data_IF_764319913496
#
_entry.id   IF_764319913496
#
_cell.length_a   1.000
_cell.length_b   1.000
_cell.length_c   1.000
_cell.angle_alpha   90.00
_cell.angle_beta   90.00
_cell.angle_gamma   90.00
#
_symmetry.space_group_name_H-M   'P 1'
#
loop_
_entity.id
_entity.type
_entity.pdbx_description
1 polymer ?
#
# COMPACT_ATOMS: atom_id res chain seq x y z
N UNK A 1 -0.92 -35.95 20.67
CA UNK A 1 0.27 -35.50 21.05
C UNK A 1 1.23 -35.68 19.95
N UNK A 2 1.19 -33.97 19.82
CA UNK A 2 2.58 -33.55 18.81
C UNK A 2 2.95 -32.44 19.38
N UNK A 3 4.30 -32.63 20.39
CA UNK A 3 4.58 -31.17 20.82
C UNK A 3 5.39 -30.19 19.34
N UNK A 4 5.04 -29.63 18.69
CA UNK A 4 5.75 -28.70 17.88
C UNK A 4 6.53 -27.30 19.04
N UNK A 5 8.07 -27.88 19.60
CA UNK A 5 8.97 -27.10 19.51
C UNK A 5 9.23 -26.13 18.55
N UNK A 6 8.18 -24.47 19.17
CA UNK A 6 8.56 -23.30 18.60
C UNK A 6 10.24 -22.97 18.58
N UNK A 7 11.47 -23.27 17.76
CA UNK A 7 12.39 -22.65 18.36
C UNK A 7 11.96 -21.17 18.03
N UNK A 8 11.79 -20.73 18.88
CA UNK A 8 12.40 -18.54 18.71
C UNK A 8 13.64 -18.46 18.55
N UNK A 9 14.57 -18.74 17.29
CA UNK A 9 15.45 -17.88 17.19
C UNK A 9 15.18 -16.16 17.52
N UNK A 10 15.96 -16.32 18.60
CA UNK A 10 16.24 -14.79 19.53
C UNK A 10 17.09 -14.50 18.73
N UNK A 11 17.29 -13.53 17.58
CA UNK A 11 18.22 -12.93 16.97
C UNK A 11 18.33 -11.50 17.52
N UNK A 12 19.54 -10.97 18.27
CA UNK A 12 19.26 -9.51 19.15
C UNK A 12 19.78 -8.53 17.64
N UNK A 13 18.27 -7.59 17.78
CA UNK A 13 18.66 -6.95 17.14
C UNK A 13 19.46 -5.72 17.05
N UNK A 14 20.54 -5.44 16.47
CA UNK A 14 21.43 -4.53 16.69
C UNK A 14 21.29 -3.58 16.00
N UNK A 15 20.97 -2.45 15.90
CA UNK A 15 20.89 -1.31 15.11
C UNK A 15 21.70 -0.56 14.89
N UNK A 16 23.63 -0.63 14.97
CA UNK A 16 24.10 -0.31 14.67
C UNK A 16 25.58 -0.54 13.01
N UNK A 17 24.79 -1.80 12.62
CA UNK A 17 25.38 -2.60 11.80
C UNK A 17 25.04 -2.28 10.41
N UNK A 18 23.99 -1.56 10.33
CA UNK A 18 23.06 -1.32 8.98
C UNK A 18 23.40 -0.16 8.34
N UNK A 19 24.41 0.33 7.11
CA UNK A 19 24.66 1.32 6.58
C UNK A 19 23.37 2.49 6.90
N UNK A 20 23.72 3.48 6.81
CA UNK A 20 22.40 4.81 7.01
C UNK A 20 21.97 5.17 5.70
N UNK A 21 20.99 4.37 5.12
CA UNK A 21 20.42 5.02 3.91
C UNK A 21 20.10 6.26 3.96
N UNK A 22 20.71 7.46 2.85
CA UNK A 22 20.01 8.74 3.01
C UNK A 22 18.97 8.78 2.12
N UNK A 23 18.03 9.59 2.52
CA UNK A 23 16.65 9.78 2.14
C UNK A 23 17.33 10.29 0.44
N UNK A 24 16.62 10.00 -0.99
CA UNK A 24 17.09 10.92 -1.74
C UNK A 24 16.80 12.35 -2.01
N UNK A 25 18.16 13.06 -2.48
CA UNK A 25 17.49 14.69 -1.90
C UNK A 25 17.19 15.41 -3.02
N UNK A 26 16.50 14.47 -4.06
CA UNK A 26 15.75 15.08 -5.10
C UNK A 26 14.85 13.88 -6.34
N UNK A 27 13.51 13.59 -5.42
CA UNK A 27 13.31 12.74 -6.43
C UNK A 27 12.57 12.86 -7.80
N UNK A 28 12.78 14.10 -8.37
CA UNK A 28 12.82 14.50 -9.62
C UNK A 28 13.73 14.07 -10.66
N UNK A 29 13.23 12.94 -11.55
CA UNK A 29 14.33 12.26 -12.40
C UNK A 29 13.88 12.68 -14.08
N UNK A 30 14.19 13.89 -14.54
CA UNK A 30 14.01 14.10 -15.62
C UNK A 30 13.97 12.89 -16.87
N UNK A 31 13.40 12.79 -17.10
CA UNK A 31 13.63 11.86 -18.53
C UNK A 31 14.14 10.19 -18.24
N UNK A 32 14.15 9.84 -16.28
CA UNK A 32 13.93 8.18 -16.06
C UNK A 32 13.36 7.61 -16.97
N UNK A 33 12.07 7.34 -17.33
CA UNK A 33 11.67 6.62 -18.43
C UNK A 33 12.03 6.34 -19.75
N UNK A 34 12.70 7.06 -20.30
CA UNK A 34 13.80 6.96 -21.35
C UNK A 34 14.90 6.17 -21.61
N UNK A 35 15.60 6.11 -19.83
CA UNK A 35 16.69 5.44 -19.88
C UNK A 35 16.45 3.42 -19.48
N UNK A 36 17.04 2.77 -20.10
CA UNK A 36 17.00 1.49 -20.40
C UNK A 36 16.98 1.03 -18.72
N UNK A 37 16.07 -0.23 -18.31
CA UNK A 37 16.08 -0.47 -16.88
C UNK A 37 17.74 -1.17 -15.94
N UNK A 38 18.48 -1.36 -17.09
CA UNK A 38 19.97 -0.76 -16.36
C UNK A 38 20.42 0.54 -16.06
N UNK A 39 20.23 1.57 -16.94
CA UNK A 39 20.60 2.57 -16.99
C UNK A 39 19.29 3.54 -15.48
N UNK A 40 18.64 2.81 -15.65
CA UNK A 40 17.58 2.97 -14.37
C UNK A 40 17.97 2.68 -12.62
N UNK A 41 18.73 2.05 -12.70
CA UNK A 41 18.99 0.80 -11.21
C UNK A 41 20.28 1.51 -10.99
N UNK A 42 21.09 1.64 -12.01
CA UNK A 42 22.33 2.65 -11.73
C UNK A 42 22.07 3.89 -11.03
N UNK A 43 21.24 4.58 -11.78
CA UNK A 43 20.59 6.32 -11.21
C UNK A 43 20.13 6.37 -10.19
N UNK A 44 19.49 5.37 -9.79
CA UNK A 44 17.97 5.05 -8.62
C UNK A 44 19.19 4.26 -7.77
N UNK A 45 20.72 3.88 -7.68
CA UNK A 45 21.41 3.21 -6.93
C UNK A 45 22.52 4.78 -6.30
N UNK A 46 22.78 5.56 -7.33
CA UNK A 46 23.36 7.02 -7.30
C UNK A 46 22.63 7.63 -6.03
N UNK A 47 21.19 7.93 -6.85
CA UNK A 47 20.10 8.92 -6.00
C UNK A 47 20.28 8.59 -4.42
N UNK A 48 19.96 7.05 -4.14
CA UNK A 48 20.04 6.50 -3.21
C UNK A 48 21.11 6.03 -1.85
N UNK A 49 22.03 6.38 -2.76
CA UNK A 49 23.28 5.35 -1.90
C UNK A 49 23.03 4.04 -1.86
N UNK A 50 22.20 3.22 -2.35
CA UNK A 50 22.58 1.87 -2.81
C UNK A 50 23.88 0.69 -2.79
N UNK A 51 24.32 -0.04 -2.15
CA UNK A 51 25.57 -1.13 -2.83
C UNK A 51 24.90 -1.97 -3.83
N UNK A 52 25.99 -2.47 -4.12
CA UNK A 52 26.09 -3.40 -5.08
C UNK A 52 24.86 -5.13 -5.04
N UNK A 53 24.31 -4.85 -3.68
CA UNK A 53 23.75 -5.95 -3.14
C UNK A 53 22.23 -5.36 -3.74
N UNK A 54 22.27 -4.59 -3.11
CA UNK A 54 20.73 -3.94 -3.39
C UNK A 54 20.68 -3.76 -5.45
N UNK A 55 21.32 -3.60 -5.82
CA UNK A 55 21.17 -3.43 -7.19
C UNK A 55 20.73 -5.07 -7.86
N UNK A 56 21.79 -5.93 -7.53
CA UNK A 56 21.76 -7.24 -7.61
C UNK A 56 20.18 -8.45 -7.48
N UNK A 57 19.37 -7.53 -6.60
CA UNK A 57 18.09 -8.08 -6.10
C UNK A 57 17.32 -7.70 -7.25
N UNK A 58 17.62 -6.66 -7.65
CA UNK A 58 16.58 -6.66 -8.65
C UNK A 58 16.05 -6.85 -10.15
N UNK A 59 17.94 -8.00 -9.98
CA UNK A 59 17.63 -8.53 -11.69
C UNK A 59 16.74 -10.26 -11.69
N UNK A 60 16.37 -10.46 -12.28
CA UNK A 60 15.93 -11.98 -12.37
C UNK A 60 16.28 -13.14 -11.69
N UNK A 61 15.95 -13.28 -10.89
CA UNK A 61 16.32 -14.60 -10.56
C UNK A 61 16.62 -14.86 -9.23
N UNK A 62 16.83 -13.71 -8.45
CA UNK A 62 17.34 -13.32 -7.01
C UNK A 62 16.48 -13.71 -5.79
N UNK A 63 15.42 -14.44 -5.93
CA UNK A 63 14.64 -15.00 -4.95
C UNK A 63 15.02 -16.96 -5.60
N UNK A 64 16.11 -17.30 -4.86
CA UNK A 64 16.39 -18.43 -5.37
C UNK A 64 15.48 -19.62 -4.76
N UNK A 65 15.29 -20.91 -5.26
CA UNK A 65 14.80 -21.83 -4.52
C UNK A 65 14.21 -22.30 -3.25
N UNK A 66 15.81 -22.34 -2.56
CA UNK A 66 15.81 -22.54 -1.09
C UNK A 66 15.53 -21.41 -0.05
N UNK A 67 15.55 -19.84 -0.85
CA UNK A 67 14.63 -19.19 0.49
C UNK A 67 13.11 -18.99 -0.07
N UNK A 68 12.58 -19.48 -1.01
CA UNK A 68 11.47 -19.52 -1.53
C UNK A 68 11.11 -20.89 -0.67
N UNK A 69 11.55 -22.05 -0.76
CA UNK A 69 11.33 -23.09 0.46
C UNK A 69 11.11 -22.91 1.66
N UNK A 70 11.91 -21.91 2.65
CA UNK A 70 11.46 -21.43 3.71
C UNK A 70 10.41 -20.13 3.92
N UNK A 71 9.67 -20.44 3.37
CA UNK A 71 8.87 -18.76 3.09
C UNK A 71 7.59 -19.28 2.99
N UNK A 72 7.26 -19.97 1.88
CA UNK A 72 5.87 -20.77 1.84
C UNK A 72 6.17 -22.67 2.04
N UNK A 73 4.96 -23.52 2.27
CA UNK A 73 5.27 -24.65 1.72
C UNK A 73 5.02 -25.26 0.41
N UNK A 74 5.79 -26.31 0.10
CA UNK A 74 5.06 -27.14 -1.24
C UNK A 74 5.87 -26.05 -2.42
N UNK A 75 7.23 -25.74 -2.09
CA UNK A 75 7.40 -25.17 -3.69
C UNK A 75 7.92 -25.65 -4.56
N UNK A 76 7.38 -24.96 -5.68
CA UNK A 76 7.57 -25.65 -7.14
C UNK A 76 8.49 -24.43 -8.15
N UNK A 77 8.57 -23.57 -7.58
CA UNK A 77 9.22 -22.40 -8.11
C UNK A 77 8.73 -20.69 -7.77
N UNK A 78 9.05 -19.99 -8.24
CA UNK A 78 8.74 -18.42 -7.92
C UNK A 78 8.24 -17.36 -9.45
N UNK A 79 6.93 -16.36 -9.31
CA UNK A 79 6.28 -15.91 -10.34
C UNK A 79 6.76 -14.28 -10.08
N UNK A 80 7.77 -13.96 -10.94
CA UNK A 80 8.38 -12.88 -11.05
C UNK A 80 7.09 -11.79 -11.43
N UNK A 81 7.07 -10.67 -11.08
CA UNK A 81 6.45 -9.16 -11.40
C UNK A 81 7.60 -8.19 -11.83
N UNK A 82 6.99 -7.60 -12.64
CA UNK A 82 7.61 -5.99 -12.87
C UNK A 82 7.66 -5.45 -12.01
N UNK A 83 9.02 -4.45 -11.60
CA UNK A 83 9.36 -3.26 -10.64
C UNK A 83 9.23 -2.33 -11.24
N UNK A 84 8.53 -1.21 -11.58
CA UNK A 84 8.80 -0.09 -11.77
C UNK A 84 9.05 0.97 -10.16
N UNK A 85 9.71 2.20 -11.27
CA UNK A 85 9.90 3.36 -9.60
C UNK A 85 9.03 4.59 -10.15
N UNK A 86 8.24 4.78 -9.28
CA UNK A 86 7.28 6.19 -9.25
C UNK A 86 8.56 7.12 -8.71
N UNK A 87 8.26 8.79 -9.31
CA UNK A 87 9.45 9.21 -9.16
C UNK A 87 8.45 10.71 -8.98
N UNK A 88 8.92 12.02 -8.41
CA UNK A 88 8.66 13.27 -7.99
C UNK A 88 7.90 13.41 -6.59
N UNK A 89 7.58 12.23 -5.74
CA UNK A 89 7.45 12.52 -4.76
C UNK A 89 7.84 13.10 -3.65
N UNK A 90 7.10 13.70 -2.85
CA UNK A 90 7.56 15.17 -1.57
C UNK A 90 6.85 14.77 -0.99
N UNK A 91 6.85 14.09 0.45
CA UNK A 91 6.15 13.85 1.51
C UNK A 91 6.70 14.54 2.45
N UNK A 92 6.16 15.75 3.23
CA UNK A 92 6.71 16.37 4.43
C UNK A 92 7.84 16.83 4.05
N UNK A 93 8.18 17.60 2.79
CA UNK A 93 9.14 18.07 2.44
C UNK A 93 10.74 17.17 2.03
N UNK A 94 9.54 15.77 2.59
CA UNK A 94 10.78 14.71 1.94
C UNK A 94 10.52 14.10 0.96
N UNK A 95 12.09 13.82 -0.03
CA UNK A 95 12.19 13.33 -1.10
C UNK A 95 11.79 11.72 -1.26
N UNK A 96 11.28 10.91 -1.74
CA UNK A 96 11.04 9.85 -2.56
C UNK A 96 10.57 9.01 -3.44
N UNK A 97 11.61 8.33 -4.08
CA UNK A 97 11.37 7.03 -5.35
C UNK A 97 10.90 5.90 -4.94
N UNK A 98 9.56 5.45 -5.13
CA UNK A 98 8.46 5.19 -4.71
C UNK A 98 8.49 3.65 -5.66
N UNK A 99 8.81 2.28 -5.11
CA UNK A 99 9.16 1.10 -6.17
C UNK A 99 7.57 1.12 -6.05
N UNK A 100 6.96 -0.36 -6.87
CA UNK A 100 5.86 -0.52 -7.13
C UNK A 100 6.26 -1.58 -7.77
N UNK A 101 5.59 -3.14 -7.16
CA UNK A 101 5.01 -4.24 -7.99
C UNK A 101 4.19 -4.60 -8.75
N UNK A 102 3.78 -4.47 -9.97
CA UNK A 102 2.56 -4.35 -10.10
C UNK A 102 2.88 -4.52 -12.11
N UNK A 103 1.54 -5.65 -12.45
CA UNK A 103 1.33 -6.11 -14.03
C UNK A 103 0.88 -5.27 -14.40
N UNK A 104 0.07 -4.50 -14.01
CA UNK A 104 -1.03 -3.51 -15.03
C UNK A 104 -0.05 -1.80 -15.34
N UNK A 105 -0.39 -1.82 -16.72
CA UNK A 105 0.34 -0.58 -16.97
C UNK A 105 -0.53 0.75 -16.75
N UNK A 106 0.25 1.63 -17.03
CA UNK A 106 0.43 3.13 -16.71
C UNK A 106 0.22 3.40 -15.05
N UNK A 107 0.15 2.64 -13.83
CA UNK A 107 0.06 2.52 -12.88
C UNK A 107 1.24 3.88 -12.04
N UNK A 108 2.46 3.57 -12.38
CA UNK A 108 3.61 4.05 -11.79
C UNK A 108 3.73 5.32 -12.78
N UNK A 109 3.34 5.70 -13.88
CA UNK A 109 3.34 6.89 -14.50
C UNK A 109 2.42 7.47 -13.95
N UNK A 110 0.83 7.17 -14.08
CA UNK A 110 -0.25 8.06 -13.54
C UNK A 110 0.38 8.59 -11.87
N UNK A 111 0.74 7.78 -10.77
CA UNK A 111 0.99 8.16 -9.70
C UNK A 111 2.18 9.21 -9.97
N UNK A 112 3.06 9.02 -10.75
CA UNK A 112 4.33 9.74 -10.90
C UNK A 112 4.48 11.27 -11.83
N UNK A 113 3.47 11.37 -12.36
CA UNK A 113 2.63 12.42 -12.89
C UNK A 113 1.48 13.17 -11.85
N UNK A 114 0.73 12.66 -11.15
CA UNK A 114 -0.18 13.25 -9.96
C UNK A 114 1.36 13.51 -9.32
N UNK A 115 1.62 13.13 -8.36
CA UNK A 115 3.10 13.98 -7.67
C UNK A 115 3.46 15.06 -8.33
N UNK A 116 4.10 15.18 -9.36
CA UNK A 116 4.61 16.10 -10.16
C UNK A 116 3.79 17.35 -9.90
N UNK A 117 2.59 17.03 -10.07
CA UNK A 117 1.67 18.15 -10.48
C UNK A 117 0.99 19.16 -8.78
N UNK A 118 1.74 18.57 -7.74
CA UNK A 118 1.45 19.26 -6.51
C UNK A 118 2.68 19.64 -5.88
N UNK A 119 3.77 19.34 -6.37
CA UNK A 119 5.36 19.78 -6.51
C UNK A 119 5.34 21.50 -5.51
N UNK A 120 5.05 22.30 -6.72
CA UNK A 120 4.57 23.80 -6.30
C UNK A 120 3.68 24.11 -4.93
N UNK A 121 3.00 23.80 -4.16
CA UNK A 121 2.07 23.56 -3.40
C UNK A 121 2.96 22.33 -2.15
N UNK A 122 4.28 22.25 -2.09
CA UNK A 122 4.83 21.55 -1.04
C UNK A 122 4.74 19.86 -1.52
N UNK A 123 4.26 19.59 -2.01
CA UNK A 123 3.56 17.67 -2.50
C UNK A 123 2.66 17.55 -1.52
N UNK A 124 2.67 16.46 -0.61
CA UNK A 124 2.03 15.98 0.01
C UNK A 124 2.49 16.43 1.47
N UNK A 125 1.33 16.14 2.29
CA UNK A 125 1.35 16.38 3.59
C UNK A 125 0.41 15.16 4.44
N UNK A 126 1.39 14.66 5.66
CA UNK A 126 0.98 13.63 6.38
C UNK A 126 0.37 13.56 7.80
N UNK A 127 -0.53 12.77 8.21
CA UNK A 127 -0.76 13.10 9.90
C UNK A 127 -1.19 11.20 10.05
N UNK A 128 -0.49 10.70 10.76
CA UNK A 128 -0.62 9.40 10.89
C UNK A 128 -1.02 9.33 12.49
N UNK A 129 -1.91 8.16 12.44
CA UNK A 129 -1.99 7.52 14.49
C UNK A 129 -0.97 7.35 14.71
N UNK A 130 -0.88 6.79 15.99
CA UNK A 130 -0.05 5.83 16.81
C UNK A 130 -0.07 4.25 16.07
N UNK A 131 0.99 3.48 15.93
CA UNK A 131 0.67 2.23 15.80
C UNK A 131 -0.30 1.16 16.04
N UNK A 132 -1.65 1.41 16.78
CA UNK A 132 -1.73 0.68 17.37
C UNK A 132 -2.84 -0.15 17.15
N UNK A 133 -2.47 -1.44 17.00
CA UNK A 133 -3.25 -2.74 16.21
C UNK A 133 -4.36 -3.38 17.65
N UNK A 134 -4.98 -3.78 16.54
CA UNK A 134 -6.21 -4.61 18.00
C UNK A 134 -6.56 -6.23 17.90
N UNK A 135 -6.11 -6.88 19.46
CA UNK A 135 -6.12 -7.96 19.22
C UNK A 135 -7.60 -8.69 20.22
N UNK A 136 -8.68 -9.39 18.94
CA UNK A 136 -9.14 -9.47 19.22
C UNK A 136 -9.80 -10.82 20.39
N UNK A 137 -10.23 -11.10 21.75
CA UNK A 137 -10.35 -12.33 22.00
C UNK A 137 -11.92 -12.87 22.46
N UNK A 138 -12.29 -13.69 21.40
CA UNK A 138 -13.97 -14.45 21.52
C UNK A 138 -14.20 -15.09 23.04
N UNK A 139 -15.14 -14.84 23.89
CA UNK A 139 -15.91 -15.33 25.17
C UNK A 139 -17.03 -15.48 25.01
N UNK A 140 -17.78 -17.03 25.18
CA UNK A 140 -19.08 -17.59 24.65
C UNK A 140 -19.17 -18.02 25.93
N UNK A 141 -20.28 -18.88 26.27
CA UNK A 141 -21.03 -19.22 27.11
C UNK A 141 -21.30 -18.28 28.24
N UNK A 142 -21.72 -17.52 28.05
CA UNK A 142 -22.36 -16.24 29.23
C UNK A 142 -23.28 -15.84 29.61
N UNK A 143 -23.41 -16.04 30.34
CA UNK A 143 -25.53 -16.14 31.22
C UNK A 143 -25.34 -14.40 31.28
N UNK A 144 -24.45 -13.09 31.11
CA UNK A 144 -24.69 -11.91 31.45
C UNK A 144 -23.26 -11.32 30.58
N UNK A 145 -23.19 -10.91 29.32
CA UNK A 145 -21.78 -10.36 28.92
C UNK A 145 -21.84 -9.41 28.84
N UNK A 146 -22.57 -8.42 29.37
CA UNK A 146 -22.72 -6.85 29.98
C UNK A 146 -22.05 -7.13 31.72
N UNK A 147 -21.99 -7.66 32.43
CA UNK A 147 -21.92 -8.31 33.76
C UNK A 147 -20.25 -8.81 33.49
N UNK A 148 -19.78 -9.62 32.24
CA UNK A 148 -18.64 -10.11 32.12
C UNK A 148 -18.07 -9.17 31.25
N UNK A 149 -18.10 -8.00 31.07
CA UNK A 149 -17.20 -7.27 30.27
C UNK A 149 -16.99 -5.96 31.69
N UNK A 150 -18.01 -5.61 32.64
CA UNK A 150 -17.68 -4.93 33.74
C UNK A 150 -16.65 -5.70 34.69
N UNK A 151 -16.73 -6.93 34.79
CA UNK A 151 -15.27 -8.01 35.49
C UNK A 151 -14.07 -7.33 35.06
N UNK A 152 -13.92 -7.61 33.10
CA UNK A 152 -12.81 -7.47 32.60
C UNK A 152 -12.20 -6.07 32.61
N UNK A 153 -12.84 -5.41 33.03
CA UNK A 153 -12.62 -3.92 33.07
C UNK A 153 -12.08 -3.55 34.26
N UNK A 154 -12.93 -3.86 35.05
CA UNK A 154 -12.35 -3.97 36.69
C UNK A 154 -11.13 -4.36 36.20
N UNK A 155 -10.72 -5.59 36.12
CA UNK A 155 -9.50 -6.25 35.71
C UNK A 155 -8.41 -5.87 34.95
N UNK A 156 -8.44 -4.46 34.28
CA UNK A 156 -7.89 -3.49 32.97
C UNK A 156 -6.59 -3.67 33.63
N UNK A 157 -6.14 -3.23 34.35
CA UNK A 157 -4.71 -2.53 34.92
C UNK A 157 -3.51 -4.22 35.14
N UNK A 158 -4.22 -5.27 35.68
CA UNK A 158 -3.68 -6.57 35.73
C UNK A 158 -3.44 -7.08 34.43
N UNK A 159 -4.55 -7.18 33.55
CA UNK A 159 -4.23 -7.81 32.30
C UNK A 159 -3.19 -7.21 31.58
N UNK A 160 -3.55 -5.68 31.81
CA UNK A 160 -2.21 -4.93 30.68
C UNK A 160 -0.80 -5.30 31.22
N UNK A 161 -0.95 -5.71 32.21
CA UNK A 161 0.60 -5.53 32.89
C UNK A 161 1.11 -7.56 32.26
N UNK A 162 0.23 -8.05 32.12
CA UNK A 162 -0.06 -9.55 32.20
C UNK A 162 0.54 -9.36 30.36
N UNK A 163 -0.04 -8.57 29.39
CA UNK A 163 0.43 -8.77 28.28
C UNK A 163 1.74 -8.34 27.80
N UNK A 164 1.97 -7.11 28.95
CA UNK A 164 2.91 -6.11 28.54
C UNK A 164 4.59 -6.62 28.71
N UNK A 165 4.06 -7.87 29.92
CA UNK A 165 5.15 -9.24 30.62
C UNK A 165 5.50 -10.12 29.21
N UNK A 166 4.80 -10.58 28.12
CA UNK A 166 4.91 -11.07 26.95
C UNK A 166 5.87 -10.91 26.57
N UNK A 167 6.04 -9.74 26.06
CA UNK A 167 6.87 -8.92 25.11
C UNK A 167 7.36 -7.29 25.59
N UNK A 168 8.62 -7.69 26.45
CA UNK A 168 9.48 -6.86 27.39
C UNK A 168 10.30 -5.88 26.46
N UNK A 169 10.72 -7.28 24.91
CA UNK A 169 11.90 -6.10 24.07
C UNK A 169 10.58 -5.09 23.51
N UNK A 170 9.41 -4.90 22.84
CA UNK A 170 8.79 -3.97 22.67
C UNK A 170 8.05 -2.96 23.24
N UNK A 171 8.08 -3.63 24.65
CA UNK A 171 7.85 -2.35 25.62
C UNK A 171 9.07 -1.31 26.06
N UNK A 172 10.11 -2.24 26.36
CA UNK A 172 11.35 -0.74 26.08
C UNK A 172 11.66 -0.45 24.81
N UNK A 173 11.14 -0.75 23.54
CA UNK A 173 10.71 0.70 22.75
C UNK A 173 10.10 1.68 23.11
N UNK A 174 9.02 1.58 23.82
CA UNK A 174 7.91 2.13 24.11
C UNK A 174 6.69 1.47 23.53
N UNK A 175 6.48 0.64 23.02
CA UNK A 175 5.02 -0.32 22.60
C UNK A 175 4.48 -1.13 23.94
N UNK A 176 3.99 -1.99 23.06
CA UNK A 176 3.15 -2.62 24.24
C UNK A 176 1.62 -2.26 24.50
N UNK A 177 0.58 -3.36 25.59
CA UNK A 177 -1.02 -3.12 25.17
C UNK A 177 -1.05 -1.92 26.21
N UNK A 178 -2.02 -0.61 25.26
CA UNK A 178 -2.03 0.12 26.12
C UNK A 178 -3.76 0.82 26.47
N UNK A 179 -4.20 -0.15 26.15
CA UNK A 179 -6.03 -0.03 26.70
C UNK A 179 -6.44 -1.47 26.41
N UNK A 180 -7.56 -1.87 27.13
CA UNK A 180 -8.74 -2.49 26.55
C UNK A 180 -9.82 -2.23 26.44
N UNK A 181 -10.86 -2.78 25.49
CA UNK A 181 -12.19 -2.67 25.43
C UNK A 181 -12.70 -3.46 25.73
N UNK A 182 -14.43 -3.60 25.96
CA UNK A 182 -15.03 -4.91 26.21
C UNK A 182 -16.28 -4.38 25.49
N UNK A 183 -16.39 -5.94 24.64
CA UNK A 183 -17.85 -5.57 23.68
C UNK A 183 -18.78 -6.31 23.73
N UNK A 184 -19.73 -6.27 24.56
CA UNK A 184 -20.71 -7.10 24.38
C UNK A 184 -21.63 -7.28 22.99
N UNK A 185 -22.13 -8.47 22.51
CA UNK A 185 -22.34 -8.46 21.07
C UNK A 185 -23.49 -9.46 20.99
N UNK A 186 -24.93 -9.11 20.70
CA UNK A 186 -25.73 -10.22 20.31
C UNK A 186 -25.47 -11.37 19.12
N UNK A 187 -25.44 -12.36 19.12
CA UNK A 187 -25.05 -12.96 17.92
C UNK A 187 -26.50 -14.10 17.61
N UNK A 188 -26.93 -15.06 16.16
CA UNK A 188 -27.52 -15.70 16.71
C UNK A 188 -27.29 -17.06 17.19
N UNK A 189 -26.10 -16.94 18.02
CA UNK A 189 -25.87 -18.33 19.13
C UNK A 189 -26.18 -17.97 20.29
N UNK A 190 -26.37 -16.48 20.85
CA UNK A 190 -26.68 -16.29 22.11
C UNK A 190 -25.38 -15.07 22.32
N UNK A 191 -25.47 -14.68 23.42
CA UNK A 191 -24.70 -13.05 24.04
C UNK A 191 -23.32 -14.07 23.65
N UNK A 192 -22.15 -13.21 23.16
CA UNK A 192 -20.25 -12.84 23.51
C UNK A 192 -20.12 -11.62 23.87
N UNK A 193 -18.99 -11.77 24.21
CA UNK A 193 -17.89 -11.10 24.59
C UNK A 193 -16.85 -10.71 24.00
N UNK A 194 -16.70 -9.52 23.31
CA UNK A 194 -15.11 -9.51 22.47
C UNK A 194 -14.23 -8.80 23.31
N UNK A 195 -13.24 -9.11 23.83
CA UNK A 195 -11.92 -8.10 24.63
C UNK A 195 -11.67 -7.74 23.46
N UNK A 196 -11.05 -6.57 23.26
CA UNK A 196 -9.66 -5.91 22.42
C UNK A 196 -8.77 -5.72 23.46
N UNK A 197 -7.57 -5.79 23.09
CA UNK A 197 -6.35 -5.27 23.34
C UNK A 197 -5.82 -4.80 22.54
N UNK A 198 -5.55 -3.24 23.00
CA UNK A 198 -4.73 -2.22 21.88
C UNK A 198 -3.63 -2.39 22.26
N UNK A 199 -2.66 -2.68 21.35
CA UNK A 199 -1.52 -2.58 21.23
C UNK A 199 -0.20 -1.64 20.14
N UNK A 200 0.48 -0.76 21.00
CA UNK A 200 1.19 -0.25 20.04
C UNK A 200 2.43 -0.99 19.41
N UNK A 201 2.40 -1.73 18.35
CA UNK A 201 3.63 -2.32 17.80
C UNK A 201 4.58 -1.74 17.48
N UNK A 202 4.38 -0.36 17.72
CA UNK A 202 6.08 0.45 16.98
C UNK A 202 6.41 0.16 15.60
N UNK A 203 7.22 -0.43 15.20
CA UNK A 203 7.83 -0.64 13.72
C UNK A 203 7.46 -2.18 13.44
N UNK A 204 6.78 -3.14 13.89
CA UNK A 204 6.09 -4.15 13.41
C UNK A 204 4.83 -3.91 12.94
N UNK A 205 4.32 -5.05 11.91
CA UNK A 205 2.70 -4.68 11.56
C UNK A 205 2.00 -5.68 12.85
N UNK A 206 2.61 -6.16 13.68
CA UNK A 206 2.18 -6.59 15.21
C UNK A 206 1.07 -8.14 15.17
N UNK A 207 1.35 -8.59 14.15
CA UNK A 207 0.41 -9.94 14.45
C UNK A 207 0.83 -10.96 15.10
N UNK A 208 1.82 -11.16 15.15
CA UNK A 208 3.03 -12.50 15.97
C UNK A 208 2.92 -11.75 17.86
N UNK A 209 2.91 -10.40 18.09
CA UNK A 209 3.22 -10.03 19.47
C UNK A 209 1.76 -9.67 19.78
N UNK A 210 0.50 -9.60 19.12
CA UNK A 210 -0.89 -9.21 19.31
C UNK A 210 -1.36 -10.17 19.59
N UNK A 211 -1.16 -11.76 18.55
CA UNK A 211 -2.26 -13.17 18.89
C UNK A 211 -1.34 -13.76 20.09
N UNK A 212 0.05 -13.58 20.62
CA UNK A 212 0.35 -13.84 21.86
C UNK A 212 0.43 -13.56 23.19
N UNK A 213 0.22 -12.13 22.58
CA UNK A 213 -0.50 -11.29 23.99
C UNK A 213 -1.80 -11.54 24.59
N UNK A 214 -2.91 -11.85 23.14
CA UNK A 214 -4.15 -12.49 23.25
C UNK A 214 -4.11 -13.72 24.01
N UNK A 215 -3.58 -14.80 23.66
CA UNK A 215 -3.32 -16.29 23.96
C UNK A 215 -2.87 -15.79 25.50
N UNK A 216 -1.94 -15.19 25.56
CA UNK A 216 -1.33 -15.53 27.53
C UNK A 216 -2.57 -14.83 28.40
N UNK A 217 -3.06 -13.82 27.75
CA UNK A 217 -4.02 -13.40 28.84
C UNK A 217 -5.72 -14.12 29.00
N UNK A 218 -5.92 -14.97 27.65
CA UNK A 218 -7.74 -15.69 27.49
C UNK A 218 -7.38 -16.32 28.86
N UNK A 219 -6.56 -17.23 29.44
CA UNK A 219 -7.15 -18.05 30.63
C UNK A 219 -7.35 -17.06 31.42
N UNK A 220 -7.17 -16.03 31.88
CA UNK A 220 -7.41 -15.15 33.43
C UNK A 220 -8.53 -14.66 32.53
N UNK A 221 -9.23 -14.27 31.55
CA UNK A 221 -10.15 -13.73 30.96
C UNK A 221 -11.29 -14.55 31.12
N UNK A 222 -11.18 -16.04 30.83
CA UNK A 222 -12.39 -17.29 31.04
C UNK A 222 -12.44 -17.18 32.76
N UNK A 223 -11.18 -16.94 33.75
CA UNK A 223 -11.71 -16.93 34.98
C UNK A 223 -12.57 -15.88 35.61
N UNK A 224 -12.10 -14.93 34.62
CA UNK A 224 -13.25 -13.37 35.04
C UNK A 224 -14.44 -13.55 34.87
N UNK A 225 -14.62 -13.98 33.71
CA UNK A 225 -15.95 -14.18 33.33
C UNK A 225 -16.87 -15.04 33.55
N UNK A 226 -15.78 -16.14 33.36
CA UNK A 226 -16.84 -18.27 33.93
C UNK A 226 -17.23 -18.62 32.11
N UNK A 227 -16.76 -17.54 30.97
CA UNK A 227 -17.38 -18.39 29.77
C UNK A 227 -15.77 -19.01 29.25
N UNK A 228 -16.30 -19.08 28.29
CA UNK A 228 -14.81 -20.53 27.19
C UNK A 228 -14.57 -18.92 26.20
N UNK A 229 -13.49 -19.13 26.41
CA UNK A 229 -12.28 -18.37 24.97
C UNK A 229 -11.89 -19.42 23.34
N UNK A 230 -12.95 -19.00 22.49
CA UNK A 230 -12.95 -19.71 20.90
C UNK A 230 -11.62 -19.14 20.16
N UNK A 231 -11.71 -17.43 20.01
CA UNK A 231 -11.12 -17.12 19.39
C UNK A 231 -10.13 -16.24 20.38
N UNK A 232 -8.54 -15.94 19.66
CA UNK A 232 -7.60 -14.94 20.19
C UNK A 232 -7.07 -14.57 18.69
N UNK A 233 -7.11 -13.17 18.39
CA UNK A 233 -6.85 -13.01 16.70
C UNK A 233 -6.66 -11.69 16.54
N UNK A 234 -5.30 -11.04 16.25
CA UNK A 234 -5.42 -10.02 15.66
C UNK A 234 -6.59 -9.42 14.64
N UNK A 235 -7.11 -7.96 14.80
CA UNK A 235 -7.81 -7.70 13.60
C UNK A 235 -7.49 -6.77 12.70
N UNK A 236 -7.78 -6.96 11.39
CA UNK A 236 -7.37 -6.07 10.23
C UNK A 236 -8.34 -4.48 9.93
N UNK A 237 -8.99 -5.06 10.56
CA UNK A 237 -9.60 -3.32 10.39
C UNK A 237 -9.41 -2.29 11.71
N UNK A 238 -7.83 -1.80 11.58
CA UNK A 238 -6.86 -0.78 11.75
C UNK A 238 -7.10 0.32 12.55
N UNK A 239 -8.54 0.43 13.02
CA UNK A 239 -8.99 1.68 13.44
C UNK A 239 -8.36 2.61 14.26
N UNK A 240 -7.56 2.23 14.65
CA UNK A 240 -6.50 3.07 15.71
C UNK A 240 -5.02 2.99 14.67
N UNK A 241 -4.76 2.98 13.93
CA UNK A 241 -3.51 3.02 12.71
C UNK A 241 -3.95 3.56 11.62
N UNK A 242 -4.37 4.72 11.57
CA UNK A 242 -5.04 5.66 10.12
C UNK A 242 -3.46 6.32 9.78
N UNK A 243 -3.14 6.20 8.51
CA UNK A 243 -2.55 7.11 7.71
C UNK A 243 -3.54 7.60 7.07
N UNK A 244 -2.92 9.10 7.21
CA UNK A 244 -3.62 10.48 6.66
C UNK A 244 -2.95 11.16 5.75
N UNK A 245 -3.22 11.20 4.19
CA UNK A 245 -2.36 12.40 3.28
C UNK A 245 -3.08 13.23 2.49
N UNK A 246 -2.69 14.56 2.66
CA UNK A 246 -3.46 15.53 1.88
C UNK A 246 -2.11 16.45 0.48
N UNK A 247 -3.17 16.80 -0.13
CA UNK A 247 -2.20 17.53 -1.04
C UNK A 247 -3.31 18.41 -1.86
N UNK A 248 -2.66 19.88 -2.46
CA UNK A 248 -2.93 20.51 -3.06
C UNK A 248 -2.65 20.89 -4.74
N UNK A 249 -3.37 20.99 -5.74
CA UNK A 249 -3.28 21.41 -6.91
C UNK A 249 -3.65 22.29 -7.63
N UNK A 250 -3.03 23.13 -8.01
CA UNK A 250 -3.62 24.74 -8.70
C UNK A 250 -4.14 24.24 -9.85
N UNK A 251 -4.85 24.84 -10.45
CA UNK A 251 -5.51 25.32 -11.90
C UNK A 251 -4.80 24.56 -13.31
N UNK A 252 -3.52 25.70 -12.71
CA UNK A 252 -2.30 25.85 -13.57
C UNK A 252 -1.54 24.57 -13.91
N UNK A 253 -1.54 24.16 -12.77
CA UNK A 253 -1.00 21.99 -12.78
C UNK A 253 -1.87 21.20 -13.29
N UNK A 254 -3.20 21.47 -12.77
CA UNK A 254 -4.41 20.67 -13.73
C UNK A 254 -4.46 20.67 -15.06
N UNK A 255 -3.94 21.83 -16.03
CA UNK A 255 -3.97 21.98 -16.89
C UNK A 255 -3.14 21.19 -17.55
N UNK A 256 -3.41 20.77 -18.92
CA UNK A 256 -2.10 20.00 -20.19
C UNK A 256 -1.54 21.12 -21.12
N UNK A 257 -2.44 22.09 -21.13
CA UNK A 257 -2.42 23.46 -21.92
C UNK A 257 -1.46 24.33 -21.59
N UNK A 258 -0.48 23.70 -21.04
CA UNK A 258 0.68 24.63 -20.43
C UNK A 258 0.36 25.54 -19.56
N UNK A 259 -0.07 25.10 -18.44
CA UNK A 259 -0.31 26.39 -17.11
C UNK A 259 -1.61 27.29 -17.56
N UNK A 260 -2.34 26.81 -18.44
CA UNK A 260 -3.29 27.66 -18.72
C UNK A 260 -4.94 27.03 -17.77
N UNK A 261 -4.83 27.77 -16.70
CA UNK A 261 -5.77 27.85 -15.48
C UNK A 261 -7.12 27.95 -15.56
N UNK A 262 -7.77 28.34 -17.15
CA UNK A 262 -9.11 28.08 -17.44
C UNK A 262 -9.34 26.55 -17.73
N UNK A 263 -8.57 26.22 -18.62
CA UNK A 263 -8.68 24.59 -18.77
C UNK A 263 -8.45 23.73 -17.54
N UNK A 264 -7.88 24.04 -16.27
CA UNK A 264 -7.51 23.57 -15.41
C UNK A 264 -8.45 23.45 -14.46
N UNK A 265 -8.78 24.46 -14.10
CA UNK A 265 -10.30 24.71 -13.27
C UNK A 265 -11.50 23.99 -13.92
N UNK A 266 -11.70 23.77 -15.44
CA UNK A 266 -12.65 22.77 -15.84
C UNK A 266 -12.62 21.04 -15.77
N UNK A 267 -11.03 20.98 -15.82
CA UNK A 267 -10.50 19.60 -15.09
C UNK A 267 -10.86 18.85 -13.53
N UNK A 268 -10.79 20.27 -12.96
CA UNK A 268 -10.86 20.06 -11.40
C UNK A 268 -13.13 19.94 -11.15
N UNK A 269 -13.71 21.08 -11.99
CA UNK A 269 -14.87 20.37 -11.74
C UNK A 269 -15.21 18.98 -12.72
N UNK A 270 -14.60 18.31 -13.20
CA UNK A 270 -14.65 17.55 -13.77
C UNK A 270 -14.21 16.05 -12.45
N UNK A 271 -13.03 16.64 -12.40
CA UNK A 271 -12.96 15.22 -10.96
C UNK A 271 -13.56 15.34 -9.89
N UNK A 272 -14.34 16.71 -9.38
CA UNK A 272 -15.13 16.85 -8.50
C UNK A 272 -16.22 15.96 -8.69
N UNK A 273 -16.81 16.25 -9.99
CA UNK A 273 -18.27 15.64 -10.37
C UNK A 273 -17.88 13.83 -9.79
N UNK A 274 -16.43 13.21 -10.88
CA UNK A 274 -16.44 11.87 -10.88
C UNK A 274 -16.38 11.48 -9.22
N UNK A 275 -15.86 12.70 -8.25
CA UNK A 275 -15.43 12.23 -6.97
C UNK A 275 -16.89 12.00 -6.08
N UNK A 276 -17.90 12.98 -6.11
CA UNK A 276 -19.00 12.83 -5.88
C UNK A 276 -19.99 11.36 -6.41
N UNK A 277 -19.86 11.18 -7.62
CA UNK A 277 -20.29 10.24 -7.86
C UNK A 277 -19.90 8.83 -7.27
N UNK A 278 -18.06 8.56 -6.96
CA UNK A 278 -17.64 7.54 -6.18
C UNK A 278 -18.54 7.89 -4.74
N UNK A 279 -18.46 8.56 -4.08
CA UNK A 279 -19.02 9.31 -2.69
C UNK A 279 -20.56 8.31 -2.43
N UNK A 280 -21.41 8.51 -3.77
CA UNK A 280 -22.85 8.57 -3.65
C UNK A 280 -23.57 6.98 -3.95
N UNK A 281 -22.39 6.43 -4.46
CA UNK A 281 -22.79 5.16 -5.83
C UNK A 281 -21.86 4.08 -5.01
N UNK A 282 -22.06 3.07 -3.93
CA UNK A 282 -21.42 2.04 -4.11
C UNK A 282 -20.62 1.24 -5.46
N UNK A 283 -21.47 1.16 -6.34
CA UNK A 283 -20.70 0.29 -7.44
C UNK A 283 -19.02 1.25 -8.12
N UNK A 284 -19.62 2.87 -8.14
CA UNK A 284 -18.70 3.76 -8.99
C UNK A 284 -17.55 3.55 -7.82
N UNK A 285 -18.28 3.49 -6.18
CA UNK A 285 -16.79 3.93 -5.62
C UNK A 285 -15.78 2.35 -4.96
N UNK A 286 -16.33 1.00 -5.64
CA UNK A 286 -15.72 0.11 -5.82
C UNK A 286 -14.59 -0.01 -6.80
N UNK A 287 -14.98 0.68 -8.28
CA UNK A 287 -13.77 0.78 -8.89
C UNK A 287 -13.08 1.76 -9.03
N UNK A 288 -13.58 3.29 -8.28
CA UNK A 288 -12.34 3.98 -7.86
C UNK A 288 -11.29 3.67 -6.53
N UNK A 289 -12.02 2.96 -5.67
CA UNK A 289 -11.08 2.44 -4.45
C UNK A 289 -10.19 1.20 -4.86
N UNK A 290 -10.49 0.36 -5.84
CA UNK A 290 -9.56 -0.67 -6.77
C UNK A 290 -8.48 0.53 -7.35
N UNK A 291 -8.69 1.43 -7.92
CA UNK A 291 -8.05 2.49 -8.53
C UNK A 291 -6.86 2.32 -7.93
N UNK A 292 -7.15 3.17 -6.34
CA UNK A 292 -6.58 3.63 -4.85
C UNK A 292 -5.59 2.72 -4.96
N UNK A 293 -6.00 1.19 -4.67
CA UNK A 293 -5.18 -0.16 -4.38
C UNK A 293 -4.31 -0.20 -5.13
N UNK A 294 -4.64 -0.44 -6.39
CA UNK A 294 -3.31 0.02 -7.42
C UNK A 294 -1.94 0.24 -7.35
N UNK A 295 -2.15 1.18 -5.98
CA UNK A 295 -0.76 1.83 -5.78
C UNK A 295 -0.30 1.48 -4.42
N UNK A 296 -1.67 1.46 -3.52
CA UNK A 296 -1.20 0.57 -2.13
C UNK A 296 -0.67 -0.48 -2.24
N UNK A 297 -1.38 -1.60 -2.66
CA UNK A 297 -1.02 -3.14 -2.77
C UNK A 297 0.27 -3.24 -3.79
N UNK A 298 0.43 -2.85 -4.58
CA UNK A 298 1.68 -2.56 -5.72
C UNK A 298 2.76 -2.16 -4.70
N UNK A 299 3.14 -0.85 -3.91
CA UNK A 299 4.25 -0.71 -2.92
C UNK A 299 4.33 -2.00 -1.80
N UNK A 300 2.98 -2.02 -1.26
CA UNK A 300 2.48 -3.16 -0.29
C UNK A 300 3.62 -4.31 -0.68
N UNK A 301 3.12 -4.73 -2.15
CA UNK A 301 4.04 -6.23 -2.46
C UNK A 301 5.61 -5.83 -2.81
N UNK A 302 5.91 -4.74 -3.41
CA UNK A 302 7.40 -4.06 -2.65
C UNK A 302 7.69 -4.28 -2.37
N UNK A 303 7.85 -4.07 -1.05
CA UNK A 303 7.93 -3.87 0.35
C UNK A 303 7.99 -5.06 1.11
N UNK A 304 7.25 -6.24 0.81
CA UNK A 304 7.18 -7.71 1.81
C UNK A 304 6.37 -7.33 2.63
N UNK A 305 5.51 -6.21 2.13
CA UNK A 305 3.70 -5.87 3.45
C UNK A 305 3.04 -6.94 3.25
N UNK A 306 2.09 -7.48 4.25
CA UNK A 306 1.20 -8.13 4.13
C UNK A 306 -0.26 -7.64 3.42
N UNK A 307 0.65 -7.21 2.21
CA UNK A 307 -0.83 -6.68 1.08
C UNK A 307 -2.35 -6.70 1.41
N UNK A 308 -2.64 -7.68 1.90
CA UNK A 308 -4.10 -8.54 1.94
C UNK A 308 -4.70 -8.05 3.21
N UNK A 309 -3.90 -7.84 4.35
CA UNK A 309 -4.25 -7.56 5.44
C UNK A 309 -4.62 -6.09 5.45
N UNK A 310 -3.64 -5.59 4.70
CA UNK A 310 -3.82 -3.29 4.12
C UNK A 310 -5.14 -3.48 3.34
N UNK A 311 -5.48 -4.40 2.14
CA UNK A 311 -6.58 -4.38 1.06
C UNK A 311 -8.09 -4.49 1.92
N UNK A 312 -7.95 -5.84 2.58
CA UNK A 312 -8.93 -6.37 3.88
C UNK A 312 -9.36 -4.88 4.92
N UNK A 313 -8.62 -4.05 5.59
CA UNK A 313 -8.99 -3.38 6.00
C UNK A 313 -8.91 -1.87 5.74
N UNK A 314 -8.64 -1.39 4.43
CA UNK A 314 -9.15 -0.40 3.86
C UNK A 314 -10.38 -0.75 3.36
N UNK A 315 -10.79 -1.66 2.77
CA UNK A 315 -12.09 -1.31 2.31
C UNK A 315 -13.37 -2.00 3.45
N UNK A 316 -12.94 -2.35 4.72
CA UNK A 316 -13.40 -2.73 5.79
C UNK A 316 -13.87 -1.24 6.11
N UNK A 317 -12.53 -0.13 6.65
CA UNK A 317 -12.69 1.36 6.50
C UNK A 317 -13.27 1.99 6.19
N UNK A 318 -13.79 1.67 4.30
CA UNK A 318 -14.53 2.63 3.55
C UNK A 318 -16.13 2.20 4.35
N UNK A 319 -16.38 0.97 4.52
CA UNK A 319 -17.55 0.72 5.11
C UNK A 319 -18.00 0.83 6.91
N UNK A 320 -16.98 1.41 7.33
CA UNK A 320 -17.35 1.29 9.34
C UNK A 320 -17.73 2.64 9.48
N UNK A 321 -19.20 1.71 9.91
CA UNK A 321 -20.01 2.76 10.65
C UNK A 321 -20.86 3.92 9.50
N UNK A 322 -20.70 3.43 8.04
CA UNK A 322 -21.06 3.92 7.04
C UNK A 322 -21.55 3.12 5.74
N UNK A 323 -22.41 3.59 4.94
CA UNK A 323 -22.18 2.88 3.76
C UNK A 323 -20.96 2.48 2.80
N UNK A 324 -20.37 1.60 2.33
CA UNK A 324 -19.45 1.99 1.81
C UNK A 324 -19.35 2.79 0.61
N UNK A 325 -18.01 3.47 0.56
CA UNK A 325 -17.96 4.64 -0.11
C UNK A 325 -16.80 5.05 -0.33
N UNK A 326 -16.12 6.34 -1.06
CA UNK A 326 -14.86 6.62 -1.55
C UNK A 326 -13.64 6.44 -0.09
N UNK A 327 -12.43 6.17 -0.49
CA UNK A 327 -11.73 5.61 0.35
C UNK A 327 -10.46 7.06 0.80
N UNK A 328 -11.28 8.12 -0.49
CA UNK A 328 -10.49 9.37 -0.73
C UNK A 328 -11.77 10.45 -0.63
N UNK A 329 -11.06 11.83 -0.67
CA UNK A 329 -12.24 13.17 -0.09
C UNK A 329 -11.46 14.05 -1.49
N UNK A 330 -12.46 14.71 -2.12
CA UNK A 330 -12.27 15.97 -3.07
C UNK A 330 -12.64 16.99 -2.90
N UNK A 331 -11.95 18.13 -2.47
CA UNK A 331 -13.16 19.70 -2.91
C UNK A 331 -11.93 20.33 -3.52
N UNK A 332 -12.74 21.37 -3.41
CA UNK A 332 -11.94 22.77 -3.94
C UNK A 332 -11.84 24.17 -2.90
N UNK A 333 -10.38 24.69 -2.68
CA UNK A 333 -10.58 25.45 -1.74
C UNK A 333 -11.12 26.88 -2.08
N UNK A 334 -10.89 27.91 -1.32
CA UNK A 334 -11.38 29.47 -1.84
C UNK A 334 -11.03 30.05 -2.92
N UNK A 335 -9.54 29.62 -3.01
CA UNK A 335 -8.75 29.72 -4.24
C UNK A 335 -8.75 29.12 -5.68
N UNK A 336 -9.96 28.18 -5.72
CA UNK A 336 -9.81 27.22 -6.56
C UNK A 336 -9.19 26.09 -6.86
N UNK A 337 -8.37 26.21 -5.76
CA UNK A 337 -7.33 24.68 -6.14
C UNK A 337 -8.15 23.03 -5.84
N UNK A 338 -7.51 22.60 -6.46
CA UNK A 338 -8.27 20.95 -5.68
C UNK A 338 -7.75 20.45 -4.59
N UNK A 339 -8.36 20.35 -3.91
CA UNK A 339 -7.79 19.35 -2.48
C UNK A 339 -8.24 17.93 -2.38
N UNK A 340 -7.14 17.25 -2.09
CA UNK A 340 -7.45 15.71 -2.03
C UNK A 340 -6.75 15.46 -0.95
N UNK A 341 -7.69 14.60 -0.26
CA UNK A 341 -7.08 13.44 0.66
C UNK A 341 -7.37 12.23 0.94
N UNK A 342 -6.78 11.34 2.04
CA UNK A 342 -7.11 9.79 2.05
C UNK A 342 -6.90 9.67 3.00
N UNK A 343 -7.76 8.76 4.26
CA UNK A 343 -7.28 8.13 5.37
C UNK A 343 -8.17 6.64 4.61
N UNK A 344 -6.96 6.20 5.95
CA UNK A 344 -7.46 4.20 5.91
C UNK A 344 -6.47 3.61 6.43
N UNK A 345 -6.48 2.59 7.15
CA UNK A 345 -5.79 1.84 8.06
C UNK A 345 -4.92 1.36 7.42
N UNK A 346 -3.45 1.31 7.99
CA UNK A 346 -2.57 1.32 7.51
C UNK A 346 -1.10 0.48 8.41
N UNK A 347 -1.47 -1.14 8.31
CA UNK A 347 -0.76 -1.93 9.11
C UNK A 347 0.87 -2.22 8.52
N UNK A 348 1.50 -1.90 8.62
CA UNK A 348 2.91 -2.04 7.85
C UNK A 348 3.70 -2.33 8.97
N UNK A 349 5.21 -2.91 8.25
CA UNK A 349 6.11 -2.82 9.83
C UNK A 349 7.25 -2.53 8.53
N UNK A 350 8.48 -2.31 9.29
CA UNK A 350 9.64 -2.44 8.96
C UNK A 350 10.49 -3.50 10.04
N UNK A 351 9.75 -4.35 10.75
CA UNK A 351 10.77 -5.62 11.68
C UNK A 351 10.13 -6.72 11.11
N UNK A 352 10.84 -7.54 11.30
CA UNK A 352 10.24 -8.75 10.81
C UNK A 352 10.01 -9.32 9.41
N UNK A 353 8.58 -10.59 9.61
CA UNK A 353 8.17 -10.79 7.75
C UNK A 353 9.33 -10.74 6.75
N UNK A 354 8.26 -10.89 5.50
CA UNK A 354 9.36 -11.22 4.26
C UNK A 354 10.30 -10.40 4.01
N UNK A 355 10.24 -8.83 4.74
CA UNK A 355 11.31 -8.06 4.39
C UNK A 355 12.66 -8.48 4.69
N UNK A 356 13.19 -9.15 6.19
CA UNK A 356 14.14 -9.41 6.43
C UNK A 356 14.79 -10.70 5.71
N UNK A 357 13.92 -11.69 4.37
CA UNK A 357 13.88 -12.82 3.99
C UNK A 357 14.59 -12.38 2.30
N UNK A 358 13.11 -11.78 1.99
CA UNK A 358 13.11 -11.47 0.07
C UNK A 358 13.94 -10.83 -0.24
N UNK A 359 15.08 -10.56 -0.86
CA UNK A 359 16.27 -9.46 -1.54
C UNK A 359 15.34 -8.42 -2.32
N UNK A 360 14.71 -8.60 -3.14
CA UNK A 360 13.98 -7.53 -3.88
C UNK A 360 12.98 -6.25 -2.82
N UNK A 361 12.46 -6.84 -1.45
CA UNK A 361 11.97 -6.28 -0.27
C UNK A 361 12.61 -5.22 0.13
N UNK A 362 14.39 -6.27 0.44
CA UNK A 362 15.21 -5.37 0.94
C UNK A 362 15.81 -4.31 0.44
N UNK A 363 16.04 -4.25 -1.03
CA UNK A 363 16.27 -3.34 -2.02
C UNK A 363 15.36 -2.39 -2.17
N UNK A 364 13.81 -2.86 -1.80
CA UNK A 364 12.75 -1.64 -2.40
C UNK A 364 12.57 -0.91 -1.27
N UNK A 365 12.93 -1.03 0.17
CA UNK A 365 13.05 -0.36 1.16
C UNK A 365 14.09 0.20 1.81
N UNK A 366 15.46 -0.42 1.35
CA UNK A 366 16.41 0.68 1.23
C UNK A 366 16.09 1.77 0.29
N UNK A 367 15.59 1.81 -1.13
CA UNK A 367 15.47 2.58 -1.81
C UNK A 367 14.65 3.85 -1.27
N UNK A 368 13.36 3.07 -0.48
CA UNK A 368 12.68 3.96 0.20
C UNK A 368 13.45 5.33 0.99
N UNK A 369 13.63 4.60 2.00
CA UNK A 369 14.52 5.26 3.15
C UNK A 369 14.14 5.62 4.23
N UNK A 370 13.18 5.19 4.21
CA UNK A 370 12.22 4.94 5.52
C UNK A 370 12.43 4.42 6.87
N UNK A 371 12.30 5.56 7.75
CA UNK A 371 13.04 4.58 9.34
C UNK A 371 12.12 4.45 10.02
N UNK A 372 10.98 4.50 9.98
CA UNK A 372 9.84 4.28 10.56
C UNK A 372 8.25 3.47 9.53
N UNK A 373 7.69 2.45 10.62
CA UNK A 373 6.40 1.97 9.96
C UNK A 373 5.47 3.11 9.41
N UNK A 374 5.47 4.39 10.38
CA UNK A 374 4.62 5.40 10.13
C UNK A 374 4.96 6.60 8.26
N UNK A 375 6.60 5.92 8.54
CA UNK A 375 7.29 6.72 7.06
C UNK A 375 6.65 5.97 6.02
N UNK A 376 6.71 3.97 5.95
CA UNK A 376 6.02 3.47 4.93
C UNK A 376 4.95 3.77 4.99
N UNK A 377 3.67 4.06 6.04
CA UNK A 377 2.30 4.18 6.17
C UNK A 377 2.16 5.37 5.12
N UNK A 378 2.63 6.48 5.42
CA UNK A 378 2.49 8.05 4.79
C UNK A 378 2.93 7.89 3.23
N UNK A 379 4.12 7.22 2.99
CA UNK A 379 4.88 7.02 1.51
C UNK A 379 3.56 6.31 0.80
N UNK A 380 3.13 5.32 1.54
CA UNK A 380 1.86 4.28 0.41
C UNK A 380 0.78 4.89 0.45
N UNK A 381 -0.04 5.83 1.10
CA UNK A 381 -1.03 6.65 1.18
C UNK A 381 -1.00 7.54 0.96
N UNK A 382 0.20 8.09 0.53
CA UNK A 382 0.26 9.16 -0.57
C UNK A 382 0.70 8.91 -2.37
N UNK A 383 0.82 7.77 -2.47
CA UNK A 383 0.70 6.77 -3.82
C UNK A 383 -0.49 6.65 -4.01
N UNK A 384 -1.32 6.09 -3.06
CA UNK A 384 -2.93 5.71 -3.35
C UNK A 384 -3.52 7.33 -3.71
N UNK A 385 -3.06 8.13 -2.76
CA UNK A 385 -4.41 9.38 -3.28
C UNK A 385 -3.29 9.96 -4.57
N UNK A 386 -2.05 9.97 -5.68
CA UNK A 386 -1.32 10.17 -6.47
C UNK A 386 -2.32 9.18 -7.38
N UNK A 387 -2.40 8.36 -6.71
CA UNK A 387 -3.17 7.22 -8.36
C UNK A 387 -4.58 7.32 -8.50
N UNK A 388 -5.30 7.64 -7.24
CA UNK A 388 -6.77 8.42 -7.36
C UNK A 388 -6.61 9.34 -8.03
N UNK A 389 -5.79 10.62 -8.44
CA UNK A 389 -6.13 11.70 -9.27
C UNK A 389 -5.78 11.28 -10.50
N UNK A 390 -4.98 10.36 -10.82
CA UNK A 390 -4.43 10.10 -12.07
C UNK A 390 -5.85 9.23 -12.87
N UNK A 391 -6.47 8.20 -12.09
CA UNK A 391 -7.74 7.88 -12.77
C UNK A 391 -9.11 8.72 -13.00
N UNK A 392 -8.83 9.67 -11.56
CA UNK A 392 -10.56 10.66 -11.64
C UNK A 392 -10.27 11.58 -13.11
N UNK A 393 -8.66 12.19 -12.90
CA UNK A 393 -8.74 13.05 -13.99
C UNK A 393 -8.47 12.52 -15.41
N UNK A 394 -7.93 11.06 -15.55
CA UNK A 394 -7.93 10.75 -16.64
C UNK A 394 -9.71 10.44 -17.29
N UNK A 395 -10.39 9.72 -16.54
CA UNK A 395 -11.83 9.80 -16.75
C UNK A 395 -12.87 11.00 -16.84
N UNK A 396 -11.88 12.16 -16.23
CA UNK A 396 -13.11 13.45 -16.14
C UNK A 396 -12.81 14.07 -17.82
N UNK A 397 -11.43 13.90 -18.57
CA UNK A 397 -11.19 14.39 -19.41
C UNK A 397 -10.50 13.53 -20.92
N UNK A 398 -10.11 12.75 -20.96
CA UNK A 398 -9.85 12.02 -22.32
C UNK A 398 -10.31 10.28 -22.09
N UNK A 399 -10.80 9.77 -21.35
CA UNK A 399 -10.96 8.79 -20.52
C UNK A 399 -10.08 7.69 -20.69
N UNK A 400 -10.16 6.32 -19.70
CA UNK A 400 -9.23 5.63 -19.27
C UNK A 400 -8.41 4.91 -20.88
N UNK A 401 -9.55 4.57 -21.56
CA UNK A 401 -9.17 3.92 -23.34
C UNK A 401 -7.97 4.36 -23.50
N UNK A 402 -8.00 6.12 -24.09
CA UNK A 402 -7.32 6.71 -24.83
C UNK A 402 -5.70 6.29 -24.07
N UNK A 403 -5.33 6.21 -22.78
CA UNK A 403 -4.34 6.24 -22.17
C UNK A 403 -3.90 5.11 -22.16
N UNK A 404 -4.88 4.27 -22.16
CA UNK A 404 -4.20 2.78 -22.24
C UNK A 404 -3.90 1.86 -23.26
N UNK A 405 -5.01 2.56 -23.99
CA UNK A 405 -4.23 2.45 -25.83
C UNK A 405 -2.89 2.53 -26.39
N UNK A 406 -2.22 3.53 -26.11
CA UNK A 406 -0.73 3.63 -26.53
C UNK A 406 0.46 2.58 -25.93
N UNK A 407 0.07 2.12 -24.64
CA UNK A 407 0.44 1.13 -24.42
C UNK A 407 0.23 -0.38 -24.31
N UNK A 408 -0.81 -0.41 -24.18
CA UNK A 408 -1.29 -1.93 -25.12
C UNK A 408 -1.14 -1.72 -26.57
N UNK A 409 -0.72 -1.14 -27.49
CA UNK A 409 -0.35 -0.91 -28.48
C UNK A 409 0.88 -1.55 -29.03
N UNK A 410 2.23 -1.23 -27.58
CA UNK A 410 3.31 -1.79 -28.02
C UNK A 410 3.74 -2.88 -27.51
N UNK A 411 2.45 -3.63 -26.38
CA UNK A 411 2.09 -4.47 -25.87
C UNK A 411 1.62 -6.23 -27.25
N UNK A 412 0.84 -5.68 -27.75
CA UNK A 412 0.27 -6.10 -28.84
C UNK A 412 0.84 -6.08 -30.23
N UNK A 413 1.68 -5.35 -30.53
CA UNK A 413 2.95 -5.33 -31.30
C UNK A 413 3.65 -6.45 -31.37
N UNK A 414 4.62 -6.65 -29.50
CA UNK A 414 5.58 -7.42 -29.59
C UNK A 414 4.65 -9.10 -29.63
N UNK A 415 3.48 -8.78 -29.12
CA UNK A 415 2.45 -10.03 -29.20
C UNK A 415 2.40 -11.04 -30.11
N UNK A 416 1.96 -10.22 -31.77
CA UNK A 416 2.21 -9.91 -32.85
C UNK A 416 3.65 -10.28 -33.56
N UNK A 417 4.80 -10.83 -32.66
CA UNK A 417 5.71 -10.83 -33.16
C UNK A 417 6.88 -10.03 -33.97
N UNK A 418 6.81 -8.93 -33.27
CA UNK A 418 7.40 -7.85 -34.10
C UNK A 418 8.69 -7.84 -33.10
N UNK A 419 10.03 -7.36 -33.75
CA UNK A 419 11.50 -7.24 -33.32
C UNK A 419 11.40 -5.76 -33.01
N UNK A 420 12.58 -5.86 -32.10
CA UNK A 420 12.91 -4.29 -31.66
C UNK A 420 12.51 -3.10 -31.85
N UNK A 421 13.93 -3.28 -33.56
CA UNK A 421 13.51 -2.36 -34.76
C UNK A 421 12.38 -2.17 -35.29
N UNK A 422 11.07 -2.94 -35.36
CA UNK A 422 9.99 -2.57 -36.13
C UNK A 422 8.97 -2.20 -34.73
N UNK A 423 9.19 -2.13 -33.93
CA UNK A 423 7.95 -1.92 -33.04
C UNK A 423 7.77 -0.18 -33.23
N UNK A 424 8.55 0.25 -33.23
CA UNK A 424 8.35 2.00 -33.48
C UNK A 424 7.83 2.39 -34.79
N UNK A 425 8.10 1.60 -35.80
CA UNK A 425 7.42 1.67 -37.12
C UNK A 425 6.07 1.16 -37.23
N UNK A 426 5.71 0.00 -37.00
CA UNK A 426 4.22 -0.34 -36.67
C UNK A 426 3.47 0.37 -35.66
N UNK A 427 4.07 0.82 -34.45
CA UNK A 427 3.47 1.73 -33.97
C UNK A 427 2.84 3.37 -34.57
N UNK A 428 4.03 4.15 -35.42
CA UNK A 428 3.21 4.51 -36.62
C UNK A 428 2.48 4.41 -37.43
N UNK A 429 2.75 3.51 -38.00
CA UNK A 429 1.96 3.03 -39.38
C UNK A 429 0.35 2.41 -38.65
N UNK A 430 -0.31 2.34 -37.35
CA UNK A 430 -1.33 1.77 -37.16
C UNK A 430 -1.60 2.83 -36.19
N UNK A 431 -0.69 3.85 -35.74
CA UNK A 431 -1.61 5.53 -35.35
C UNK A 431 -1.85 5.86 -36.79
N UNK A 432 -1.05 6.14 -37.50
CA UNK A 432 -1.74 6.65 -38.67
C UNK A 432 -2.76 6.38 -39.60
N UNK A 433 -2.82 5.19 -39.22
CA UNK A 433 -4.15 4.59 -40.22
C UNK A 433 -5.57 5.52 -39.81
N UNK A 434 -5.26 5.57 -38.60
CA UNK A 434 -6.87 6.31 -38.15
C UNK A 434 -7.89 5.04 -37.71
N UNK A 435 -7.53 3.76 -38.28
CA UNK A 435 -8.26 2.52 -37.99
C UNK A 435 -8.51 2.26 -36.19
N UNK A 436 -9.40 1.53 -35.45
CA UNK A 436 -9.32 0.94 -34.09
C UNK A 436 -8.33 0.28 -33.92
N UNK A 437 -7.54 0.26 -32.99
CA UNK A 437 -6.59 -0.77 -32.34
C UNK A 437 -7.07 -2.02 -32.33
N UNK A 438 -6.51 -2.95 -33.06
CA UNK A 438 -6.84 -4.18 -32.84
C UNK A 438 -5.40 -4.97 -33.26
N UNK A 439 -5.56 -6.34 -32.51
CA UNK A 439 -5.13 -7.13 -32.90
C UNK A 439 -4.26 -7.21 -34.45
N UNK A 440 -5.72 -7.48 -35.52
CA UNK A 440 -5.58 -7.60 -36.53
C UNK A 440 -4.46 -6.81 -37.74
N UNK A 441 -5.29 -5.17 -36.57
CA UNK A 441 -5.03 -4.09 -37.33
C UNK A 441 -2.98 -4.03 -37.31
N UNK A 442 -2.57 -4.55 -36.19
CA UNK A 442 -0.99 -4.74 -35.67
C UNK A 442 -0.56 -5.61 -36.74
N UNK A 443 -1.08 -6.94 -37.25
CA UNK A 443 -0.69 -8.00 -38.18
C UNK A 443 -0.51 -7.75 -39.47
N UNK A 444 -1.48 -6.80 -39.93
CA UNK A 444 -1.71 -6.19 -41.28
C UNK A 444 -0.78 -5.20 -40.89
N UNK A 445 -0.47 -4.17 -40.50
CA UNK A 445 1.08 -3.14 -40.36
C UNK A 445 1.72 -3.77 -40.43
N UNK A 446 2.26 -4.93 -39.46
CA UNK A 446 3.53 -5.55 -39.07
C UNK A 446 4.03 -6.38 -40.56
N UNK A 447 2.99 -7.19 -41.14
CA UNK A 447 3.52 -7.44 -42.60
C UNK A 447 3.70 -6.53 -43.63
N UNK A 448 2.79 -5.56 -43.43
CA UNK A 448 3.43 -4.67 -44.47
C UNK A 448 4.43 -3.97 -44.66
N UNK A 449 5.53 -3.98 -43.03
CA UNK A 449 6.81 -3.35 -42.88
C UNK A 449 7.26 -4.37 -43.89
N UNK A 450 7.07 -5.66 -43.40
CA UNK A 450 8.47 -6.78 -43.80
C UNK A 450 8.03 -7.04 -45.35
N UNK A 451 7.05 -6.81 -45.99
CA UNK A 451 7.11 -6.66 -47.31
C UNK A 451 7.73 -5.69 -48.03
N UNK A 452 7.82 -4.44 -47.16
CA UNK A 452 8.68 -3.25 -48.09
C UNK A 452 10.03 -3.39 -47.50
N UNK A 453 10.11 -4.07 -46.57
CA UNK A 453 12.24 -4.74 -46.32
C UNK A 453 12.53 -5.64 -46.93
#
# INVERSE_FOLDING_TARGET
MYGLDFVIFRIPYNPSTEPSHMPIEDSRMPGFHRLSPKERREKLAEAANLDRDHLEAWEAGTLDSDTADRMIENVVGTYALPIGVATNFVIDGEHYAIPFVVEEASVVAAASNMAKRCLSNGGFKSNNDDPIMIGQIQVVGLDDAVSSAEKVLSAKTEIIDMCNEVDPILVRFGGGCRDIEARPIETSSGPMLIVHLLVDCRDAMGANAVNTMAETVAPRIEELTGGTVILRIISNLAVHRLARVSATFTPEEMSDAGNDASQGSEVIGGVIQAYHFAAADPFRATTHNKGIMNAISAVAIACGQDWRAIESGAHSYAAYGRTYGSMTEWSTDSDGNLVGSIELPMAVGLVGGAIRIHPGAKANVALLGVESANDLAKVMAAAGLAQNLGALRALATVGIQAGHMKLHLQNMIVAAGAEDGEIEEVSALVKSSGERITMAAVEKALKSIRELS
#
